data_IF_901057029432
#
_entry.id   IF_901057029432
#
_cell.length_a   1.000
_cell.length_b   1.000
_cell.length_c   1.000
_cell.angle_alpha   90.00
_cell.angle_beta   90.00
_cell.angle_gamma   90.00
#
_symmetry.space_group_name_H-M   'P 1'
#
loop_
_entity.id
_entity.type
_entity.pdbx_description
1 polymer ?
#
# COMPACT_ATOMS: atom_id res chain seq x y z
N UNK A 1 -26.89 19.02 14.76
CA UNK A 1 -28.06 20.48 15.45
C UNK A 1 -27.76 21.09 14.17
N UNK A 2 -28.73 21.69 13.75
CA UNK A 2 -29.33 22.82 12.29
C UNK A 2 -30.02 24.16 13.22
N UNK A 3 -30.32 24.96 12.64
CA UNK A 3 -31.01 26.37 12.76
C UNK A 3 -32.74 25.28 12.89
N UNK A 4 -32.93 24.12 11.75
CA UNK A 4 -34.12 23.75 11.54
C UNK A 4 -34.37 22.51 12.11
N UNK A 5 -33.55 22.31 13.31
CA UNK A 5 -33.56 21.11 13.78
C UNK A 5 -32.41 19.71 14.18
N UNK A 6 -32.72 18.75 14.97
CA UNK A 6 -31.51 17.60 14.76
C UNK A 6 -32.12 16.98 13.04
N UNK A 7 -31.34 16.47 12.77
CA UNK A 7 -30.93 15.41 12.33
C UNK A 7 -29.93 14.19 12.06
N UNK A 8 -30.79 13.13 11.40
CA UNK A 8 -29.60 11.95 11.67
C UNK A 8 -29.44 11.23 10.08
N UNK A 9 -27.98 10.72 10.37
CA UNK A 9 -27.69 9.93 8.52
C UNK A 9 -28.38 8.80 8.28
N UNK A 10 -29.19 8.58 7.37
CA UNK A 10 -29.51 7.22 7.14
C UNK A 10 -28.69 6.39 6.00
N UNK A 11 -28.05 7.09 5.94
CA UNK A 11 -26.44 5.92 5.19
C UNK A 11 -25.21 6.85 5.49
N UNK A 12 -24.21 6.21 5.70
CA UNK A 12 -22.87 6.46 5.79
C UNK A 12 -22.09 7.90 5.20
N UNK A 13 -21.89 8.87 5.66
CA UNK A 13 -21.57 10.70 4.99
C UNK A 13 -20.01 10.00 4.85
N UNK A 14 -19.74 9.97 3.69
CA UNK A 14 -18.43 11.07 2.96
C UNK A 14 -17.48 11.91 3.82
N UNK A 15 -16.74 11.72 3.38
CA UNK A 15 -15.52 12.39 4.92
C UNK A 15 -15.33 12.39 6.03
N UNK A 16 -15.95 11.08 6.73
CA UNK A 16 -16.09 10.81 7.99
C UNK A 16 -14.67 10.16 8.55
N UNK A 17 -13.98 10.65 9.46
CA UNK A 17 -12.73 9.20 9.53
C UNK A 17 -13.04 8.05 9.60
N UNK A 18 -13.64 7.83 10.41
CA UNK A 18 -14.22 6.02 10.18
C UNK A 18 -14.84 5.54 9.40
N UNK A 19 -15.45 6.18 8.45
CA UNK A 19 -16.33 5.54 6.80
C UNK A 19 -15.44 4.60 5.81
N UNK A 20 -13.91 5.00 5.70
CA UNK A 20 -13.31 4.06 5.40
C UNK A 20 -13.15 2.71 6.04
N UNK A 21 -13.11 2.52 7.35
CA UNK A 21 -13.30 1.92 8.13
C UNK A 21 -14.15 0.78 8.39
N UNK A 22 -15.29 1.09 8.06
CA UNK A 22 -16.48 0.31 8.27
C UNK A 22 -16.82 0.16 6.99
N UNK A 23 -16.47 0.66 5.61
CA UNK A 23 -16.09 0.26 4.34
C UNK A 23 -16.06 -0.53 4.11
N UNK A 24 -14.37 -0.89 4.31
CA UNK A 24 -13.50 -2.12 4.55
C UNK A 24 -14.15 -3.05 5.37
N UNK A 25 -14.40 -3.07 6.44
CA UNK A 25 -15.56 -4.02 7.18
C UNK A 25 -16.14 -4.73 6.37
N UNK A 26 -16.98 -3.74 5.87
CA UNK A 26 -17.95 -4.49 5.21
C UNK A 26 -18.08 -5.11 3.43
N UNK A 27 -16.76 -4.77 2.85
CA UNK A 27 -16.01 -5.56 1.93
C UNK A 27 -15.35 -6.60 2.29
N UNK A 28 -15.07 -6.55 3.52
CA UNK A 28 -14.09 -7.85 4.01
C UNK A 28 -15.44 -8.83 3.72
N UNK A 29 -16.51 -8.81 4.70
CA UNK A 29 -17.39 -9.59 5.13
C UNK A 29 -18.41 -10.29 3.59
N UNK A 30 -18.11 -9.48 2.75
CA UNK A 30 -18.69 -9.97 1.29
C UNK A 30 -18.21 -10.95 0.98
N UNK A 31 -16.51 -11.26 1.32
CA UNK A 31 -15.74 -12.13 0.47
C UNK A 31 -14.77 -12.78 1.56
N UNK A 32 -14.98 -12.75 3.06
CA UNK A 32 -14.34 -13.81 3.70
C UNK A 32 -14.39 -15.09 3.60
N UNK A 33 -15.33 -15.78 2.63
CA UNK A 33 -15.04 -17.13 2.49
C UNK A 33 -14.50 -17.14 1.13
N UNK A 34 -14.11 -16.19 0.16
CA UNK A 34 -13.35 -16.55 -1.10
C UNK A 34 -11.75 -16.20 -0.60
N UNK A 35 -11.17 -17.35 -0.48
CA UNK A 35 -9.12 -17.53 -0.08
C UNK A 35 -8.56 -16.32 -1.32
N UNK A 36 -9.55 -16.78 -2.28
CA UNK A 36 -8.22 -15.92 -3.95
C UNK A 36 -9.01 -14.54 -4.44
N UNK A 37 -9.76 -14.05 -3.11
CA UNK A 37 -10.06 -12.14 -3.40
C UNK A 37 -9.33 -11.42 -1.82
N UNK A 38 -8.70 -10.48 -2.00
CA UNK A 38 -8.62 -9.39 -1.58
C UNK A 38 -8.69 -7.96 -1.93
N UNK A 39 -9.25 -7.79 -0.19
CA UNK A 39 -10.28 -6.42 -1.01
C UNK A 39 -9.47 -5.12 -0.08
N UNK A 40 -9.02 -4.28 -0.21
CA UNK A 40 -8.51 -2.84 0.59
C UNK A 40 -9.30 -1.77 0.08
N UNK A 41 -10.24 -0.97 0.94
CA UNK A 41 -11.29 -0.07 0.59
C UNK A 41 -11.72 0.15 -0.58
N UNK A 42 -11.04 0.67 -1.73
CA UNK A 42 -11.68 0.64 -3.15
C UNK A 42 -11.41 -0.22 -3.99
N UNK A 43 -9.79 -0.70 -3.60
CA UNK A 43 -9.62 -1.58 -4.38
C UNK A 43 -9.34 -3.06 -4.47
N UNK A 44 -10.20 -3.98 -5.30
CA UNK A 44 -10.63 -5.55 -5.26
C UNK A 44 -9.33 -6.22 -6.18
N UNK A 45 -9.17 -7.54 -5.75
CA UNK A 45 -7.96 -8.60 -6.27
C UNK A 45 -8.18 -9.40 -6.07
N UNK A 46 -8.57 -10.04 -7.73
CA UNK A 46 -8.71 -11.95 -7.82
C UNK A 46 -7.30 -12.12 -7.98
N UNK A 47 -6.89 -13.35 -7.23
CA UNK A 47 -6.15 -14.09 -8.13
C UNK A 47 -6.26 -15.59 -8.09
N UNK A 48 -5.96 -16.33 -9.36
CA UNK A 48 -6.58 -17.37 -9.60
C UNK A 48 -5.46 -18.39 -9.43
N UNK A 49 -5.58 -19.52 -9.28
CA UNK A 49 -4.37 -20.37 -9.61
C UNK A 49 -4.54 -21.61 -10.48
N UNK A 50 -5.61 -21.35 -11.35
CA UNK A 50 -5.89 -22.36 -11.89
C UNK A 50 -5.93 -22.31 -13.52
N UNK A 51 -6.73 -22.65 -14.17
CA UNK A 51 -7.28 -22.34 -15.78
C UNK A 51 -7.64 -21.08 -15.89
N UNK A 52 -7.70 -20.25 -17.43
CA UNK A 52 -8.37 -19.39 -17.45
C UNK A 52 -10.27 -19.29 -17.19
N UNK A 53 -10.26 -20.43 -17.43
CA UNK A 53 -12.04 -20.56 -17.33
C UNK A 53 -12.70 -20.94 -16.08
N UNK A 54 -11.61 -21.29 -15.28
CA UNK A 54 -11.79 -21.31 -13.49
C UNK A 54 -11.54 -19.84 -13.14
N UNK A 55 -10.68 -19.18 -13.97
CA UNK A 55 -10.81 -17.16 -13.35
C UNK A 55 -11.88 -16.58 -13.48
N UNK A 56 -12.21 -16.93 -14.99
CA UNK A 56 -14.00 -16.17 -15.18
C UNK A 56 -14.63 -16.51 -14.37
N UNK A 57 -14.41 -18.24 -14.23
CA UNK A 57 -16.06 -17.99 -13.10
C UNK A 57 -15.72 -17.91 -11.88
N UNK A 58 -14.78 -17.39 -11.30
CA UNK A 58 -14.48 -17.06 -10.06
C UNK A 58 -14.38 -15.16 -9.97
N UNK A 59 -14.20 -14.73 -11.20
CA UNK A 59 -14.60 -13.21 -11.31
C UNK A 59 -16.30 -13.12 -11.57
N UNK A 60 -17.10 -14.02 -11.93
CA UNK A 60 -18.53 -14.35 -11.98
C UNK A 60 -19.16 -13.79 -10.37
N UNK A 61 -18.54 -14.96 -9.74
CA UNK A 61 -18.93 -15.19 -8.20
C UNK A 61 -18.42 -13.66 -7.96
N UNK A 62 -17.88 -13.01 -7.87
CA UNK A 62 -17.44 -11.85 -7.40
C UNK A 62 -18.08 -10.99 -7.32
N UNK A 63 -18.11 -10.93 -9.11
CA UNK A 63 -19.29 -9.30 -9.88
C UNK A 63 -20.40 -9.72 -9.16
N UNK A 64 -20.85 -10.98 -9.06
CA UNK A 64 -22.43 -11.12 -8.81
C UNK A 64 -22.46 -10.94 -7.14
N UNK A 65 -21.26 -10.80 -6.01
CA UNK A 65 -21.86 -10.62 -4.81
C UNK A 65 -21.69 -8.83 -4.79
N UNK A 66 -20.94 -8.35 -5.73
CA UNK A 66 -20.99 -7.19 -5.86
C UNK A 66 -22.15 -6.36 -6.35
N UNK A 67 -22.55 -6.74 -7.39
CA UNK A 67 -23.69 -6.47 -8.40
C UNK A 67 -25.30 -6.85 -6.47
N UNK A 68 -25.35 -7.73 -6.42
CA UNK A 68 -26.40 -8.29 -5.30
C UNK A 68 -26.43 -7.36 -4.22
N UNK A 69 -24.63 -6.98 -3.52
CA UNK A 69 -24.69 -5.79 -2.80
C UNK A 69 -24.76 -4.51 -2.90
N UNK A 70 -25.49 -4.25 -4.55
CA UNK A 70 -25.73 -3.14 -4.92
C UNK A 70 -24.69 -2.17 -5.02
N UNK A 71 -23.04 -2.80 -5.04
CA UNK A 71 -21.92 -1.91 -5.21
C UNK A 71 -21.84 -1.94 -6.85
N UNK A 72 -20.95 -0.83 -7.68
CA UNK A 72 -20.80 -0.61 -8.76
C UNK A 72 -19.30 -0.79 -9.06
N UNK A 73 -18.73 -1.18 -10.62
CA UNK A 73 -17.39 -1.07 -10.86
C UNK A 73 -17.29 0.03 -12.08
N UNK A 74 -16.21 0.35 -11.85
CA UNK A 74 -15.83 1.67 -13.51
C UNK A 74 -15.22 0.52 -14.02
N UNK A 75 -15.87 0.15 -15.13
CA UNK A 75 -15.40 -0.50 -16.18
C UNK A 75 -13.34 -0.03 -16.70
N UNK A 76 -13.46 1.45 -16.54
CA UNK A 76 -12.88 1.56 -17.65
C UNK A 76 -11.10 1.72 -16.32
N UNK A 77 -11.57 0.60 -15.08
CA UNK A 77 -10.84 1.02 -13.78
C UNK A 77 -10.12 -0.39 -13.52
N UNK A 78 -10.88 -1.40 -14.05
CA UNK A 78 -10.82 -3.18 -13.98
C UNK A 78 -9.71 -3.36 -15.03
N UNK A 79 -9.04 -4.45 -14.17
CA UNK A 79 -8.06 -4.88 -15.22
C UNK A 79 -8.40 -6.24 -14.62
N UNK A 80 -8.56 -7.15 -16.17
CA UNK A 80 -8.92 -8.24 -16.34
C UNK A 80 -7.70 -9.23 -16.90
N UNK A 81 -7.94 -10.13 -16.50
CA UNK A 81 -7.10 -11.45 -16.97
C UNK A 81 -5.26 -10.64 -16.90
N UNK A 82 -4.76 -10.18 -16.71
CA UNK A 82 -3.77 -9.27 -16.62
C UNK A 82 -2.70 -10.22 -16.49
N UNK A 83 -1.43 -10.76 -16.74
CA UNK A 83 -0.52 -11.32 -16.93
C UNK A 83 0.58 -10.80 -15.46
N UNK A 84 0.69 -9.39 -15.10
CA UNK A 84 0.74 -8.41 -14.52
C UNK A 84 0.02 -7.52 -14.22
N UNK A 85 -0.02 -6.91 -12.54
CA UNK A 85 -0.98 -6.12 -12.26
C UNK A 85 -0.15 -5.22 -11.46
N UNK A 86 -0.72 -3.49 -11.24
CA UNK A 86 -0.10 -2.97 -10.09
C UNK A 86 -1.25 -3.27 -9.06
N UNK A 87 -1.04 -3.63 -7.66
CA UNK A 87 -2.00 -3.52 -6.26
C UNK A 87 -1.10 -2.96 -5.44
N UNK A 88 -1.81 -1.86 -4.72
CA UNK A 88 -1.28 -1.36 -3.45
C UNK A 88 0.38 -1.29 -3.77
N UNK A 89 0.78 -0.48 -4.48
CA UNK A 89 2.01 -0.15 -4.89
C UNK A 89 3.37 -1.40 -4.73
N UNK A 90 2.58 -2.62 -5.17
CA UNK A 90 3.81 -3.49 -5.81
C UNK A 90 2.95 -3.81 -7.23
N UNK A 91 3.77 -4.91 -8.08
CA UNK A 91 3.71 -5.05 -9.09
C UNK A 91 3.39 -6.73 -8.79
N UNK A 92 2.56 -7.51 -8.60
CA UNK A 92 1.96 -8.68 -8.93
C UNK A 92 2.29 -9.49 -10.04
N UNK A 93 3.05 -10.51 -10.15
CA UNK A 93 3.08 -11.33 -11.32
C UNK A 93 2.87 -12.73 -11.35
N UNK A 94 3.39 -13.85 -12.42
CA UNK A 94 3.06 -15.50 -12.07
C UNK A 94 4.23 -15.74 -11.22
N UNK A 95 5.31 -15.15 -11.23
CA UNK A 95 6.75 -15.74 -10.71
C UNK A 95 6.80 -14.78 -9.04
N UNK A 96 5.67 -13.75 -8.19
CA UNK A 96 5.57 -13.01 -7.21
C UNK A 96 5.53 -11.79 -6.97
N UNK A 97 6.19 -11.74 -6.09
CA UNK A 97 5.79 -9.80 -5.72
C UNK A 97 6.79 -9.23 -5.44
N UNK A 98 6.75 -8.12 -6.71
CA UNK A 98 7.78 -7.04 -6.75
C UNK A 98 7.55 -5.63 -6.44
N UNK A 99 8.55 -4.33 -5.75
CA UNK A 99 8.32 -3.42 -5.67
C UNK A 99 7.86 -2.40 -7.05
N UNK A 100 6.98 -1.95 -6.97
CA UNK A 100 6.32 -0.76 -8.36
C UNK A 100 7.77 0.14 -8.22
N UNK A 101 8.70 -0.15 -9.60
CA UNK A 101 9.61 0.26 -10.42
C UNK A 101 9.80 1.79 -10.01
N UNK A 102 8.52 2.85 -10.58
CA UNK A 102 8.33 3.83 -10.31
C UNK A 102 8.16 4.51 -8.79
N UNK A 103 8.02 3.78 -8.19
CA UNK A 103 7.67 3.88 -6.52
C UNK A 103 9.67 3.68 -5.98
N UNK A 104 10.33 3.04 -6.39
CA UNK A 104 11.32 2.61 -6.31
C UNK A 104 12.46 3.62 -6.77
N UNK A 105 12.07 4.06 -8.21
CA UNK A 105 13.03 5.46 -8.66
C UNK A 105 12.72 6.67 -7.57
N UNK A 106 11.71 6.93 -7.00
CA UNK A 106 11.44 7.86 -6.22
C UNK A 106 12.51 7.51 -4.83
N UNK A 107 12.77 6.61 -4.56
CA UNK A 107 13.44 6.40 -3.32
C UNK A 107 14.79 6.44 -3.84
N UNK A 108 15.10 6.10 -5.04
CA UNK A 108 16.75 6.45 -5.50
C UNK A 108 17.13 7.89 -5.76
N UNK A 109 15.90 8.25 -6.33
CA UNK A 109 16.05 9.66 -6.98
C UNK A 109 16.08 10.74 -5.34
N UNK A 110 15.87 10.11 -4.57
CA UNK A 110 15.92 11.16 -3.24
C UNK A 110 17.71 11.73 -3.08
N UNK A 111 17.24 13.31 -2.55
CA UNK A 111 18.89 13.49 -2.30
C UNK A 111 19.31 13.24 -0.84
N UNK A 112 20.45 13.46 -0.18
CA UNK A 112 20.23 13.20 1.20
C UNK A 112 19.65 14.44 2.40
N UNK A 113 18.89 13.51 3.38
CA UNK A 113 18.08 14.90 4.07
C UNK A 113 18.80 15.57 4.66
N UNK A 114 18.34 16.65 4.73
CA UNK A 114 19.00 17.89 6.06
C UNK A 114 18.17 18.43 6.97
N UNK A 115 17.07 17.29 7.08
CA UNK A 115 16.12 18.00 8.30
C UNK A 115 15.17 16.68 8.86
N UNK A 116 14.86 17.11 10.12
CA UNK A 116 14.21 15.98 10.42
C UNK A 116 12.82 15.41 9.45
N UNK A 117 12.07 16.58 9.33
CA UNK A 117 10.96 15.97 8.00
C UNK A 117 11.52 15.11 7.04
N UNK A 118 12.80 15.33 6.19
CA UNK A 118 13.15 14.61 5.38
C UNK A 118 13.57 13.16 5.63
N UNK A 119 14.36 13.53 6.89
CA UNK A 119 14.74 11.92 7.28
C UNK A 119 13.40 11.39 7.89
N UNK A 120 12.29 11.38 8.31
CA UNK A 120 10.86 10.74 8.55
C UNK A 120 10.26 10.06 7.48
N UNK A 121 10.35 11.43 6.04
CA UNK A 121 9.84 11.06 4.57
C UNK A 121 10.16 9.57 4.00
N UNK A 122 12.00 9.83 3.80
CA UNK A 122 12.88 9.13 3.88
C UNK A 122 12.65 7.34 4.41
N UNK A 123 12.57 7.43 5.63
CA UNK A 123 12.11 6.46 6.34
C UNK A 123 11.01 5.90 6.41
N UNK A 124 10.15 6.47 5.95
CA UNK A 124 8.83 6.39 5.96
C UNK A 124 8.35 5.27 4.53
N UNK A 125 8.94 6.26 3.55
CA UNK A 125 9.13 4.99 1.83
C UNK A 125 10.46 4.20 1.82
N UNK A 126 10.87 3.55 2.57
CA UNK A 126 11.53 2.73 3.08
C UNK A 126 10.82 2.02 3.62
N UNK A 127 10.26 2.08 4.74
CA UNK A 127 9.34 1.45 5.54
C UNK A 127 8.20 0.81 4.88
N UNK A 128 7.69 0.96 3.37
CA UNK A 128 6.88 0.99 2.82
C UNK A 128 6.83 -0.48 2.34
N UNK A 129 8.41 -0.75 1.93
CA UNK A 129 8.92 -1.94 1.44
C UNK A 129 9.58 -2.59 2.65
N UNK A 130 9.05 -2.77 3.71
CA UNK A 130 9.88 -3.36 4.26
C UNK A 130 9.86 -5.22 4.97
N UNK A 131 9.30 -5.57 3.82
CA UNK A 131 9.05 -7.29 4.13
C UNK A 131 10.05 -7.28 2.72
N UNK A 132 10.73 -6.54 1.96
CA UNK A 132 11.56 -7.16 0.77
C UNK A 132 12.82 -6.90 1.18
N UNK A 133 13.60 -6.65 2.51
CA UNK A 133 14.74 -6.13 3.27
C UNK A 133 14.92 -7.03 4.23
N UNK A 134 16.11 -8.39 4.50
CA UNK A 134 16.05 -8.68 5.84
C UNK A 134 17.12 -7.51 6.54
N UNK A 135 16.72 -7.64 7.95
CA UNK A 135 17.75 -6.47 8.63
C UNK A 135 17.86 -5.26 8.43
N UNK A 136 16.89 -4.82 7.44
CA UNK A 136 16.34 -3.47 7.65
C UNK A 136 16.37 -2.64 8.81
N UNK A 137 15.78 -2.85 9.92
CA UNK A 137 16.19 -1.75 10.90
C UNK A 137 17.22 -1.63 11.40
N UNK A 138 17.94 -2.85 11.27
CA UNK A 138 19.80 -2.60 11.92
C UNK A 138 20.39 -1.69 10.73
N UNK A 139 20.28 -1.70 9.70
CA UNK A 139 20.87 -0.69 8.29
C UNK A 139 20.65 0.71 8.43
N UNK A 140 18.84 0.64 8.74
CA UNK A 140 18.39 2.24 8.95
C UNK A 140 18.11 3.01 10.51
N UNK A 141 19.44 2.07 11.37
CA UNK A 141 19.07 2.67 12.37
C UNK A 141 19.98 4.21 12.88
N UNK A 142 20.78 4.05 12.37
CA UNK A 142 21.58 5.75 12.35
C UNK A 142 20.87 6.79 11.73
N UNK A 143 19.77 6.45 10.96
CA UNK A 143 19.41 7.66 10.15
C UNK A 143 17.71 7.75 11.04
N UNK A 144 17.53 6.73 11.27
CA UNK A 144 16.26 6.55 12.33
C UNK A 144 16.29 7.31 13.60
N UNK A 145 17.55 7.02 14.59
CA UNK A 145 18.36 8.39 15.65
C UNK A 145 17.96 9.64 15.32
N UNK A 146 18.54 10.40 14.19
CA UNK A 146 18.47 11.40 14.02
C UNK A 146 17.03 12.17 14.19
N UNK A 147 16.02 11.22 14.42
CA UNK A 147 14.51 11.72 14.15
C UNK A 147 14.47 11.68 15.85
N UNK A 148 15.22 10.70 16.60
CA UNK A 148 15.15 11.70 18.63
C UNK A 148 15.34 12.53 18.77
N UNK A 149 14.35 12.98 20.23
CA UNK A 149 14.83 14.28 20.76
C UNK A 149 13.42 14.99 20.76
N UNK A 150 13.38 16.30 21.51
CA UNK A 150 11.67 16.81 21.94
C UNK A 150 11.72 17.86 20.80
N UNK A 151 12.65 18.03 19.87
CA UNK A 151 11.96 19.12 18.93
C UNK A 151 11.65 18.04 17.45
N UNK A 152 10.18 18.36 17.11
CA UNK A 152 9.71 17.80 15.95
C UNK A 152 10.58 17.62 14.76
N UNK A 153 11.03 19.15 13.90
CA UNK A 153 11.36 19.80 13.19
C UNK A 153 12.68 20.20 13.68
N UNK A 154 13.78 20.33 12.59
CA UNK A 154 14.80 21.26 12.93
C UNK A 154 15.98 20.85 11.68
N UNK A 155 17.52 20.74 11.87
CA UNK A 155 18.49 20.20 10.62
C UNK A 155 19.30 18.84 11.64
N UNK A 156 19.56 18.29 10.93
CA UNK A 156 20.18 17.11 11.46
C UNK A 156 21.61 17.23 10.99
N UNK A 157 22.25 16.39 11.96
CA UNK A 157 23.70 15.80 11.88
C UNK A 157 23.83 14.81 11.67
N UNK A 158 24.08 14.91 10.11
CA UNK A 158 24.35 13.62 9.17
C UNK A 158 25.85 13.24 8.85
N UNK A 159 26.09 11.66 10.10
CA UNK A 159 27.15 11.80 10.51
C UNK A 159 27.61 10.37 9.27
N UNK A 160 28.83 9.69 8.99
CA UNK A 160 28.90 8.87 7.95
C UNK A 160 28.51 8.01 8.21
N UNK A 161 28.23 7.27 9.13
CA UNK A 161 27.17 6.06 9.14
C UNK A 161 25.81 6.39 8.93
N UNK A 162 25.37 7.76 9.13
CA UNK A 162 23.86 7.60 8.07
C UNK A 162 24.25 7.40 6.59
N UNK A 163 25.60 7.89 5.74
CA UNK A 163 25.48 8.06 4.74
C UNK A 163 25.79 6.63 3.95
N UNK A 164 26.75 5.69 5.10
CA UNK A 164 26.61 4.53 4.42
C UNK A 164 24.88 3.61 4.48
N UNK A 165 24.46 3.78 5.36
CA UNK A 165 23.22 3.31 5.82
C UNK A 165 22.36 3.78 4.56
N UNK A 166 22.07 5.42 4.25
CA UNK A 166 21.32 5.20 3.01
C UNK A 166 21.77 5.34 1.60
N UNK A 167 23.44 5.10 1.48
CA UNK A 167 23.88 4.16 0.04
C UNK A 167 23.42 2.80 0.46
N UNK A 168 23.52 2.20 1.57
CA UNK A 168 23.20 1.01 1.24
C UNK A 168 21.88 0.71 1.19
N UNK A 169 20.80 1.65 1.60
CA UNK A 169 19.39 1.29 1.39
C UNK A 169 19.25 1.17 -0.08
N UNK A 170 19.68 2.16 -0.79
CA UNK A 170 19.16 2.85 -2.11
C UNK A 170 19.96 1.32 -2.69
N UNK A 171 21.02 1.00 -2.57
CA UNK A 171 21.55 -0.39 -3.03
C UNK A 171 20.74 -1.90 -3.45
N UNK A 172 19.89 -1.84 -2.10
CA UNK A 172 19.78 -3.08 -1.75
C UNK A 172 18.28 -2.96 -2.48
N UNK A 173 17.60 -1.36 -2.47
CA UNK A 173 16.26 -0.71 -3.36
C UNK A 173 16.51 -1.19 -4.78
N UNK A 174 17.45 -1.34 -5.66
CA UNK A 174 17.68 -0.85 -6.75
C UNK A 174 17.95 -2.41 -7.00
N UNK A 175 18.49 -3.59 -6.25
CA UNK A 175 18.55 -5.20 -6.66
C UNK A 175 16.44 -5.11 -6.73
N UNK A 176 17.06 -6.15 -8.04
CA UNK A 176 15.19 -6.45 -8.40
C UNK A 176 15.04 -7.92 -7.64
N UNK A 177 13.98 -7.41 -6.16
CA UNK A 177 13.47 -8.49 -5.49
C UNK A 177 12.24 -8.85 -5.40
N UNK A 178 12.28 -10.34 -5.97
CA UNK A 178 10.97 -10.90 -5.71
C UNK A 178 10.49 -11.76 -4.51
N UNK A 179 9.48 -10.99 -3.98
CA UNK A 179 8.97 -12.00 -3.04
C UNK A 179 8.18 -12.83 -3.64
N UNK A 180 8.22 -14.45 -3.23
CA UNK A 180 7.90 -15.61 -3.63
C UNK A 180 6.22 -15.95 -2.72
#
# INVERSE_FOLDING_TARGET
>A
VTPFGKYEYLRLPMGVSVAQDIFQEKICDLFHDLENVRAFIDDLLVVSHGTYEEHIAELDVVLTRLSNAGLKCKIDKCFFAEPEIEYLGYIITKDGIKPNPKKVQGILDMRRPTNKTEVRHFVGMVQYYRDLWPRRSEILLPITNLTKGQKKKGPVDWTPECENAFETIKRLIARDTLLA
#
